data_IF_148372105156
#
_entry.id   IF_148372105156
#
_cell.length_a   1.000
_cell.length_b   1.000
_cell.length_c   1.000
_cell.angle_alpha   90.00
_cell.angle_beta   90.00
_cell.angle_gamma   90.00
#
_symmetry.space_group_name_H-M   'P 1'
#
loop_
_entity.id
_entity.type
_entity.pdbx_description
1 polymer ?
#
# COMPACT_ATOMS: atom_id res chain seq x y z
N UNK A 1 -23.38 1.22 -3.26
CA UNK A 1 -21.95 0.59 -3.12
C UNK A 1 -20.64 0.07 -3.16
N UNK A 2 -19.02 0.20 -2.94
CA UNK A 2 -18.18 0.20 -3.57
C UNK A 2 -18.00 -1.17 -3.53
N UNK A 3 -17.98 -2.51 -4.46
CA UNK A 3 -17.84 -3.62 -4.64
C UNK A 3 -16.04 -4.05 -4.71
N UNK A 4 -15.34 -3.20 -5.06
CA UNK A 4 -14.23 -3.08 -5.42
C UNK A 4 -13.39 -3.57 -3.85
N UNK A 5 -11.86 -4.27 -4.09
CA UNK A 5 -11.52 -4.56 -2.99
C UNK A 5 -10.98 -3.30 -3.13
N UNK A 6 -10.22 -3.23 -1.32
CA UNK A 6 -9.68 -1.94 -0.70
C UNK A 6 -7.99 -2.36 -1.22
N UNK A 7 -7.32 -1.52 -1.37
CA UNK A 7 -5.94 -1.25 -1.49
C UNK A 7 -5.27 -0.57 -0.34
N UNK A 8 -4.09 -0.93 0.12
CA UNK A 8 -3.53 -0.48 1.00
C UNK A 8 -2.00 -0.71 0.92
N UNK A 9 -1.26 0.69 1.57
CA UNK A 9 0.09 0.97 1.84
C UNK A 9 0.72 1.44 3.05
N UNK A 10 2.00 1.23 2.92
CA UNK A 10 2.63 1.36 3.96
C UNK A 10 3.63 2.75 3.67
N UNK A 11 3.67 3.69 4.54
CA UNK A 11 4.59 4.75 5.08
C UNK A 11 5.55 5.03 5.65
N UNK A 12 6.32 4.90 5.72
CA UNK A 12 7.46 5.53 7.10
C UNK A 12 8.02 7.18 6.61
N UNK A 13 7.65 8.20 7.41
CA UNK A 13 8.47 9.10 6.98
C UNK A 13 6.70 10.09 7.20
N UNK A 14 7.40 11.53 7.10
CA UNK A 14 5.97 12.57 7.94
C UNK A 14 5.60 13.13 6.40
N UNK A 15 5.82 13.02 5.68
CA UNK A 15 5.62 14.07 4.08
C UNK A 15 5.67 12.28 3.42
N UNK A 16 4.47 13.08 2.49
CA UNK A 16 4.73 11.78 0.65
C UNK A 16 5.27 12.57 0.04
N UNK A 17 5.77 12.32 -0.77
CA UNK A 17 6.73 13.11 -2.28
C UNK A 17 5.23 12.92 -3.20
N UNK A 18 5.63 14.10 -3.86
CA UNK A 18 4.61 14.33 -5.11
C UNK A 18 4.07 13.12 -5.95
N UNK A 19 5.09 11.94 -6.43
CA UNK A 19 4.50 11.07 -6.85
C UNK A 19 3.88 9.69 -6.15
N UNK A 20 4.22 9.83 -4.94
CA UNK A 20 3.63 8.94 -4.17
C UNK A 20 1.70 9.25 -3.31
N UNK A 21 1.89 10.63 -3.97
CA UNK A 21 0.34 11.11 -3.39
C UNK A 21 -0.34 11.40 -5.05
N UNK A 22 0.43 11.44 -6.19
CA UNK A 22 -0.44 11.17 -7.46
C UNK A 22 -0.77 9.22 -7.69
N UNK A 23 -0.11 8.78 -6.89
CA UNK A 23 -0.04 7.22 -7.33
C UNK A 23 -1.18 6.70 -6.23
N UNK A 24 -1.12 7.12 -5.12
CA UNK A 24 -2.39 6.60 -4.21
C UNK A 24 -3.94 7.47 -4.71
N UNK A 25 -3.88 8.66 -4.95
CA UNK A 25 -5.00 9.23 -5.33
C UNK A 25 -5.28 8.26 -6.75
N UNK A 26 -4.51 7.91 -7.79
CA UNK A 26 -5.01 7.04 -8.71
C UNK A 26 -5.67 6.30 -8.35
N UNK A 27 -5.58 5.38 -6.93
CA UNK A 27 -6.59 4.15 -6.65
C UNK A 27 -8.11 4.61 -6.20
N UNK A 28 -8.03 6.27 -5.45
CA UNK A 28 -9.23 6.63 -5.38
C UNK A 28 -9.98 6.90 -6.32
N UNK A 29 -9.40 7.55 -7.08
CA UNK A 29 -10.19 8.04 -8.35
C UNK A 29 -10.82 6.45 -9.11
N UNK A 30 -9.95 5.55 -9.22
CA UNK A 30 -10.61 4.44 -9.70
C UNK A 30 -11.48 3.22 -9.12
N UNK A 31 -11.71 4.13 -7.95
CA UNK A 31 -13.05 3.51 -7.61
C UNK A 31 -12.60 2.95 -6.17
N UNK A 32 -11.40 2.39 -5.57
CA UNK A 32 -10.98 1.72 -4.69
C UNK A 32 -10.78 2.55 -3.19
N UNK A 33 -11.15 1.90 -2.31
CA UNK A 33 -11.02 2.29 -0.76
C UNK A 33 -9.62 1.73 -0.68
N UNK A 34 -8.72 2.90 -0.94
CA UNK A 34 -7.52 3.20 -0.48
C UNK A 34 -7.27 3.96 1.25
N UNK A 35 -6.31 2.65 1.56
CA UNK A 35 -5.62 3.05 2.59
C UNK A 35 -4.04 3.50 2.89
N UNK A 36 -3.65 4.52 3.68
CA UNK A 36 -2.65 4.37 3.95
C UNK A 36 -2.14 4.15 5.41
N UNK A 37 -1.61 2.95 5.82
CA UNK A 37 -0.70 3.20 6.87
C UNK A 37 0.51 3.73 7.29
N UNK A 38 0.38 4.59 8.60
CA UNK A 38 1.51 5.37 8.70
C UNK A 38 2.43 5.11 9.85
N UNK A 39 3.74 5.12 9.61
CA UNK A 39 4.42 5.04 11.27
C UNK A 39 4.50 6.20 12.05
N UNK A 40 4.31 7.20 10.99
CA UNK A 40 4.48 8.86 11.91
C UNK A 40 3.09 9.18 11.38
N UNK A 41 3.14 10.52 12.04
CA UNK A 41 1.92 11.34 11.06
C UNK A 41 2.22 11.91 10.00
N UNK A 42 1.63 11.96 8.95
CA UNK A 42 1.56 12.32 7.78
C UNK A 42 0.15 13.24 7.60
N UNK A 43 0.25 14.03 7.17
CA UNK A 43 -0.50 15.58 7.05
C UNK A 43 -1.06 16.02 5.35
N UNK A 44 0.16 15.23 4.35
CA UNK A 44 -0.47 15.74 3.11
C UNK A 44 -0.93 14.68 2.50
N UNK A 45 -1.49 13.49 3.09
CA UNK A 45 -2.65 12.31 2.34
C UNK A 45 -3.52 13.13 1.53
N UNK A 46 -3.71 12.67 0.01
CA UNK A 46 -4.18 13.50 -0.69
C UNK A 46 -5.81 13.17 -0.36
N UNK A 47 -6.98 13.82 -0.57
CA UNK A 47 -8.55 13.70 -0.22
C UNK A 47 -8.86 12.12 -0.89
N UNK A 48 -9.87 11.68 -0.54
CA UNK A 48 -9.76 10.00 -0.06
C UNK A 48 -9.05 9.25 -0.06
N UNK A 49 -7.78 9.02 0.80
CA UNK A 49 -7.23 8.60 1.11
C UNK A 49 -7.44 8.27 2.68
N UNK A 50 -7.75 7.12 3.48
CA UNK A 50 -7.87 6.97 4.34
C UNK A 50 -6.82 6.69 5.19
N UNK A 51 -6.01 7.93 6.35
CA UNK A 51 -4.94 7.43 6.76
C UNK A 51 -5.13 6.86 8.11
N UNK A 52 -4.60 5.39 8.66
CA UNK A 52 -4.45 4.76 9.53
C UNK A 52 -2.87 4.50 10.28
N UNK A 53 -2.79 4.48 11.50
CA UNK A 53 -1.46 3.91 12.31
C UNK A 53 -1.20 2.72 11.98
N UNK A 54 -0.10 2.58 11.34
CA UNK A 54 0.65 1.33 11.21
C UNK A 54 0.73 -0.17 12.04
N UNK A 55 0.82 0.66 13.40
CA UNK A 55 0.34 0.11 14.90
C UNK A 55 -0.49 -1.21 14.67
N UNK A 56 -1.60 -0.66 14.14
CA UNK A 56 -2.46 -1.81 13.79
C UNK A 56 -2.61 -3.01 13.04
N UNK A 57 -1.36 -2.96 12.45
CA UNK A 57 -0.63 -3.98 11.63
C UNK A 57 -0.09 -4.38 12.04
N UNK A 58 1.53 -3.62 12.52
CA UNK A 58 2.42 -3.93 13.56
C UNK A 58 3.09 -2.57 14.11
N UNK A 59 3.86 -3.01 15.15
CA UNK A 59 4.47 -1.91 15.54
C UNK A 59 5.87 -1.41 14.60
N UNK A 60 6.20 -0.28 14.48
CA UNK A 60 7.06 0.34 13.62
C UNK A 60 7.65 1.53 14.56
N UNK A 61 8.91 1.01 15.09
CA UNK A 61 9.33 2.43 15.32
C UNK A 61 10.59 2.88 15.10
N UNK A 62 11.24 4.10 15.26
CA UNK A 62 12.83 4.39 14.74
C UNK A 62 13.88 3.69 15.04
N UNK A 63 13.78 2.93 16.49
CA UNK A 63 14.93 1.87 16.52
C UNK A 63 15.10 0.86 15.43
N UNK A 64 13.24 0.04 15.50
CA UNK A 64 13.35 -1.21 14.30
C UNK A 64 13.64 -0.32 13.15
N UNK A 65 13.35 0.91 13.07
CA UNK A 65 13.60 0.74 11.29
C UNK A 65 15.45 1.15 11.22
N UNK A 66 16.18 1.94 12.36
CA UNK A 66 17.46 1.47 12.32
C UNK A 66 17.92 0.16 12.13
N UNK A 67 17.24 -0.65 12.86
CA UNK A 67 18.16 -1.81 13.30
C UNK A 67 18.11 -2.91 12.07
N UNK A 68 17.31 -2.23 10.95
CA UNK A 68 16.27 -3.04 9.77
C UNK A 68 16.71 -2.11 8.54
N UNK A 69 15.81 -1.74 8.18
CA UNK A 69 15.35 -0.82 7.10
C UNK A 69 14.10 -0.44 6.67
N UNK A 70 14.01 0.61 6.17
CA UNK A 70 12.23 0.48 5.89
C UNK A 70 11.64 -0.37 4.51
N UNK A 71 12.83 -0.74 3.67
CA UNK A 71 12.46 -1.90 2.90
C UNK A 71 12.07 -2.75 2.90
N UNK A 72 12.95 -3.75 4.16
CA UNK A 72 12.68 -4.75 5.18
C UNK A 72 11.65 -4.78 5.63
N UNK A 73 11.01 -3.58 6.81
CA UNK A 73 9.92 -3.53 7.03
C UNK A 73 8.47 -3.22 6.55
N UNK A 74 8.63 -2.92 5.33
CA UNK A 74 7.83 -2.64 4.40
C UNK A 74 7.23 -4.32 3.83
N UNK A 75 8.25 -5.39 3.56
CA UNK A 75 7.99 -6.74 3.04
C UNK A 75 7.21 -7.50 4.35
N UNK A 76 7.57 -6.87 5.29
CA UNK A 76 7.07 -7.68 6.40
C UNK A 76 5.47 -7.25 6.78
N UNK A 77 5.28 -5.98 6.52
CA UNK A 77 4.19 -5.22 6.82
C UNK A 77 3.23 -5.56 6.21
N UNK A 78 3.22 -5.92 4.56
CA UNK A 78 2.91 -6.05 3.56
C UNK A 78 2.11 -7.69 3.27
N UNK A 79 2.95 -8.50 3.76
CA UNK A 79 2.28 -9.67 4.26
C UNK A 79 1.04 -9.80 5.57
N UNK A 80 1.61 -9.31 6.33
CA UNK A 80 0.94 -9.42 7.90
C UNK A 80 -0.56 -8.41 7.63
N UNK A 81 -0.37 -7.49 6.93
CA UNK A 81 -2.13 -6.35 6.46
C UNK A 81 -2.79 -7.36 5.67
N UNK A 82 -1.98 -7.76 4.23
CA UNK A 82 -2.85 -9.11 3.66
C UNK A 82 -3.80 -9.78 3.95
N UNK A 83 -2.53 -10.55 5.43
CA UNK A 83 -3.51 -11.61 6.33
C UNK A 83 -4.52 -10.79 7.24
N UNK A 84 -4.44 -10.31 7.71
CA UNK A 84 -5.62 -9.39 8.44
C UNK A 84 -6.30 -8.77 8.01
N UNK A 85 -6.27 -8.22 6.72
CA UNK A 85 -7.42 -7.36 6.25
C UNK A 85 -8.04 -7.88 4.94
N UNK A 86 -7.28 -8.60 4.41
CA UNK A 86 -7.64 -9.07 2.91
C UNK A 86 -7.25 -8.00 1.97
N UNK A 87 -7.17 -6.80 2.07
CA UNK A 87 -6.69 -6.12 1.13
C UNK A 87 -5.28 -6.08 0.11
N UNK A 88 -5.74 -5.31 -1.10
CA UNK A 88 -4.55 -5.47 -2.12
C UNK A 88 -3.17 -4.88 -1.45
N UNK A 89 -1.81 -5.19 -1.48
CA UNK A 89 -0.98 -4.04 -1.12
C UNK A 89 -0.44 -3.66 -2.33
N UNK A 90 -0.55 -2.45 -2.36
CA UNK A 90 0.11 -1.54 -3.40
C UNK A 90 1.41 -0.86 -3.07
N UNK A 91 2.11 -0.88 -3.40
CA UNK A 91 3.57 0.29 -3.25
C UNK A 91 3.44 1.94 -3.17
N UNK A 92 3.66 2.44 -2.37
CA UNK A 92 3.18 4.06 -2.44
C UNK A 92 3.65 4.48 -4.24
N UNK A 93 4.14 4.16 -4.95
CA UNK A 93 4.68 4.61 -6.17
C UNK A 93 3.94 3.64 -7.28
N UNK A 94 2.96 3.05 -6.98
CA UNK A 94 2.29 2.34 -8.47
C UNK A 94 1.30 2.86 -8.34
N UNK A 95 1.18 3.33 -9.49
CA UNK A 95 -0.15 3.77 -10.42
C UNK A 95 -1.52 3.12 -10.56
N UNK A 96 -2.48 3.20 -10.36
CA UNK A 96 -3.64 2.88 -10.82
C UNK A 96 -4.01 3.19 -12.23
N UNK A 97 -3.45 2.66 -13.15
CA UNK A 97 -3.94 2.48 -14.77
C UNK A 97 -5.75 2.46 -14.67
N UNK A 98 -5.78 1.10 -14.50
CA UNK A 98 -7.61 0.74 -14.45
C UNK A 98 -7.57 -0.08 -12.96
N UNK A 99 -9.08 -0.16 -12.51
CA UNK A 99 -9.34 -0.42 -11.51
C UNK A 99 -9.08 -1.93 -11.83
N UNK A 100 -8.26 -2.57 -10.60
CA UNK A 100 -8.40 -4.53 -10.26
C UNK A 100 -9.52 -5.18 -10.72
N UNK A 101 -9.26 -6.30 -11.03
CA UNK A 101 -10.66 -7.25 -11.24
C UNK A 101 -11.43 -7.74 -10.14
N UNK A 102 -12.53 -7.70 -10.02
CA UNK A 102 -12.95 -7.79 -8.85
C UNK A 102 -13.39 -9.13 -8.56
N UNK A 103 -13.74 -10.16 -9.70
CA UNK A 103 -13.17 -11.98 -9.84
C UNK A 103 -11.99 -12.49 -9.33
N UNK A 104 -10.84 -11.64 -9.11
CA UNK A 104 -9.72 -12.67 -9.41
C UNK A 104 -9.09 -12.81 -7.74
N UNK A 105 -9.25 -13.46 -7.35
CA UNK A 105 -8.85 -14.36 -5.49
C UNK A 105 -7.00 -13.44 -5.50
N UNK A 106 -6.46 -14.00 -6.27
CA UNK A 106 -5.22 -13.63 -6.68
C UNK A 106 -4.74 -12.51 -7.31
N UNK A 107 -3.96 -11.71 -7.01
CA UNK A 107 -3.29 -10.30 -7.89
C UNK A 107 -2.08 -10.03 -7.46
N UNK A 108 -1.02 -10.36 -9.09
CA UNK A 108 0.13 -10.05 -9.00
C UNK A 108 0.56 -9.26 -10.17
N UNK A 109 1.89 -8.54 -9.13
CA UNK A 109 2.73 -7.53 -10.65
C UNK A 109 3.46 -8.56 -11.15
N UNK A 110 3.98 -7.77 -12.64
CA UNK A 110 5.09 -8.79 -13.56
C UNK A 110 6.30 -8.10 -13.58
N UNK A 111 7.55 -7.98 -13.11
CA UNK A 111 8.84 -7.44 -13.46
C UNK A 111 8.52 -7.35 -14.93
N UNK A 112 9.04 -6.59 -16.11
CA UNK A 112 8.58 -6.10 -17.33
C UNK A 112 9.51 -6.40 -17.96
N UNK A 113 10.60 -6.93 -17.81
CA UNK A 113 12.13 -7.57 -18.44
C UNK A 113 12.26 -8.81 -17.97
N UNK A 114 12.03 -9.41 -17.37
CA UNK A 114 11.83 -10.68 -16.51
C UNK A 114 10.74 -11.65 -16.94
N UNK A 115 9.95 -11.12 -16.64
CA UNK A 115 8.42 -11.72 -16.31
C UNK A 115 8.09 -12.40 -15.08
N UNK A 116 8.79 -11.72 -14.04
CA UNK A 116 9.57 -12.53 -13.06
C UNK A 116 8.16 -12.13 -11.99
N UNK A 117 7.37 -12.71 -10.53
CA UNK A 117 6.78 -11.86 -9.82
C UNK A 117 6.99 -10.56 -9.51
N UNK A 118 6.46 -9.83 -9.42
CA UNK A 118 6.72 -8.64 -8.74
C UNK A 118 6.09 -7.76 -7.31
N UNK A 119 6.35 -7.95 -6.24
CA UNK A 119 5.63 -7.92 -5.21
C UNK A 119 4.81 -6.37 -4.84
N UNK A 120 5.36 -5.49 -5.92
CA UNK A 120 4.61 -3.83 -5.74
C UNK A 120 3.33 -3.77 -5.68
N UNK A 121 2.67 -4.58 -6.48
CA UNK A 121 0.90 -5.24 -6.37
C UNK A 121 1.06 -6.60 -5.40
N UNK A 122 -0.09 -7.08 -4.35
CA UNK A 122 -0.29 -8.36 -4.12
C UNK A 122 -1.38 -8.20 -3.67
N UNK A 123 -2.32 -9.01 -4.14
CA UNK A 123 -3.57 -9.24 -3.19
C UNK A 123 -4.11 -11.11 -3.38
N UNK A 124 -4.27 -11.10 -2.11
CA UNK A 124 -4.09 -12.97 -1.88
C UNK A 124 -5.46 -13.02 -1.20
#
# INVERSE_FOLDING_TARGET
MNTRRPVASLWIGEKLHYLNQLCLKSHVVAGHKTILYCADKVDNAPEGVEVRPASEIMEIDRELVAATSASFLSNVFRYKMIQKTGAIWIDCDAFCHQPFPEDQEYIFGRHGMSGALNCGVVGL
#
